data_IF_753370824998
#
_entry.id   IF_753370824998
#
_cell.length_a   1.000
_cell.length_b   1.000
_cell.length_c   1.000
_cell.angle_alpha   90.00
_cell.angle_beta   90.00
_cell.angle_gamma   90.00
#
_symmetry.space_group_name_H-M   'P 1'
#
loop_
_entity.id
_entity.type
_entity.pdbx_description
1 polymer ?
#
# COMPACT_ATOMS: atom_id res chain seq x y z
N UNK A 1 -24.31 -12.27 10.00
CA UNK A 1 -24.58 -10.53 11.01
C UNK A 1 -23.81 -9.47 10.53
N UNK A 2 -24.36 -8.20 10.59
CA UNK A 2 -24.44 -7.13 9.65
C UNK A 2 -23.37 -6.54 9.82
N UNK A 3 -22.60 -6.03 8.60
CA UNK A 3 -22.07 -4.71 8.08
C UNK A 3 -22.56 -3.29 8.91
N UNK A 4 -23.53 -3.18 9.33
CA UNK A 4 -24.30 -2.42 10.02
C UNK A 4 -24.20 -2.40 11.71
N UNK A 5 -23.56 -3.20 12.35
CA UNK A 5 -22.89 -3.13 13.50
C UNK A 5 -21.45 -2.62 13.76
N UNK A 6 -20.57 -2.95 12.72
CA UNK A 6 -19.45 -2.31 12.72
C UNK A 6 -19.15 -0.66 12.30
N UNK A 7 -19.84 -0.57 11.45
CA UNK A 7 -20.66 1.10 11.08
C UNK A 7 -20.64 1.81 12.43
N UNK A 8 -21.73 1.64 12.97
CA UNK A 8 -22.29 2.34 13.84
C UNK A 8 -21.71 2.56 15.03
N UNK A 9 -20.72 1.35 15.85
CA UNK A 9 -19.67 1.33 16.77
C UNK A 9 -18.74 2.79 16.47
N UNK A 10 -18.06 2.86 14.85
CA UNK A 10 -16.93 3.82 14.25
C UNK A 10 -17.76 5.21 14.61
N UNK A 11 -19.06 5.48 13.75
CA UNK A 11 -20.09 6.39 14.30
C UNK A 11 -20.05 6.94 15.54
N UNK A 12 -20.15 5.94 16.41
CA UNK A 12 -20.41 6.37 17.53
C UNK A 12 -19.03 6.99 18.41
N UNK A 13 -17.72 6.49 18.15
CA UNK A 13 -16.60 6.76 18.05
C UNK A 13 -16.10 8.29 17.76
N UNK A 14 -16.62 8.24 16.13
CA UNK A 14 -16.85 9.45 15.58
C UNK A 14 -16.93 10.67 16.41
N UNK A 15 -18.19 10.54 16.86
CA UNK A 15 -18.84 11.85 17.57
C UNK A 15 -17.89 12.69 18.56
N UNK A 16 -17.17 11.38 19.13
CA UNK A 16 -16.91 11.49 20.72
C UNK A 16 -15.40 12.06 19.77
N UNK A 17 -15.02 11.90 18.76
CA UNK A 17 -13.15 12.43 18.65
C UNK A 17 -13.23 14.06 19.04
N UNK A 18 -12.36 14.66 19.47
CA UNK A 18 -11.74 16.18 19.49
C UNK A 18 -11.82 16.49 18.05
N UNK A 19 -11.51 17.60 17.83
CA UNK A 19 -11.48 18.31 16.43
C UNK A 19 -10.27 17.98 16.30
N UNK A 20 -9.86 17.23 14.80
CA UNK A 20 -8.94 17.47 14.25
C UNK A 20 -8.73 16.20 14.22
N UNK A 21 -8.39 15.22 15.49
CA UNK A 21 -8.73 13.70 15.24
C UNK A 21 -9.32 12.43 14.49
N UNK A 22 -8.55 11.70 14.06
CA UNK A 22 -9.26 10.99 12.50
C UNK A 22 -9.12 9.52 13.47
N UNK A 23 -9.93 8.59 13.08
CA UNK A 23 -9.75 7.12 13.08
C UNK A 23 -9.85 6.81 11.31
N UNK A 24 -8.78 5.71 11.26
CA UNK A 24 -8.73 4.51 10.53
C UNK A 24 -8.98 2.89 10.29
N UNK A 25 -10.21 2.74 9.96
CA UNK A 25 -10.44 1.50 9.62
C UNK A 25 -10.19 0.77 8.73
N UNK A 26 -9.51 -0.24 8.92
CA UNK A 26 -8.58 -0.84 7.79
C UNK A 26 -9.12 -2.07 7.45
N UNK A 27 -9.89 -2.49 6.88
CA UNK A 27 -10.70 -4.13 6.40
C UNK A 27 -9.68 -4.93 5.67
N UNK A 28 -9.51 -6.54 6.37
CA UNK A 28 -8.87 -6.99 5.41
C UNK A 28 -9.45 -7.21 3.65
N UNK A 29 -10.50 -6.91 3.18
CA UNK A 29 -11.05 -6.45 1.88
C UNK A 29 -10.73 -5.66 1.15
N UNK A 30 -9.54 -4.46 1.77
CA UNK A 30 -9.08 -3.18 1.38
C UNK A 30 -9.75 -2.13 1.08
N UNK A 31 -10.87 -2.07 1.64
CA UNK A 31 -11.98 -1.49 2.23
C UNK A 31 -10.98 -0.65 3.77
N UNK A 32 -11.04 1.08 3.40
CA UNK A 32 -10.70 1.69 4.34
C UNK A 32 -11.75 2.56 4.90
N UNK A 33 -12.08 2.85 6.46
CA UNK A 33 -13.29 3.73 6.69
C UNK A 33 -12.47 4.68 7.01
N UNK A 34 -12.66 5.98 7.18
CA UNK A 34 -12.17 7.10 7.87
C UNK A 34 -12.97 7.94 8.53
N UNK A 35 -12.98 7.52 10.04
CA UNK A 35 -14.10 8.53 10.99
C UNK A 35 -13.20 9.63 11.53
N UNK A 36 -14.16 11.02 11.46
CA UNK A 36 -13.63 12.38 11.84
C UNK A 36 -15.00 12.55 12.48
N UNK A 37 -15.13 13.87 13.36
CA UNK A 37 -16.36 14.59 14.05
C UNK A 37 -17.39 14.63 13.26
N UNK A 38 -16.98 15.20 11.65
CA UNK A 38 -18.14 15.04 10.79
C UNK A 38 -18.88 13.54 10.37
N UNK A 39 -18.44 12.40 10.67
CA UNK A 39 -18.96 11.63 10.29
C UNK A 39 -17.86 10.13 10.06
N UNK A 40 -18.30 8.98 9.11
CA UNK A 40 -17.82 8.28 8.97
C UNK A 40 -17.70 7.92 7.32
N UNK A 41 -16.96 7.52 6.47
CA UNK A 41 -16.57 7.65 4.67
C UNK A 41 -15.64 6.53 4.36
N UNK A 42 -15.92 6.41 3.42
CA UNK A 42 -15.37 5.19 3.01
C UNK A 42 -14.44 6.10 1.99
N UNK A 43 -13.19 6.02 2.43
CA UNK A 43 -11.80 6.27 1.12
C UNK A 43 -11.74 5.38 -0.16
N UNK A 44 -12.14 5.89 -1.01
CA UNK A 44 -12.44 5.60 -2.58
C UNK A 44 -11.27 6.30 -3.69
N UNK A 45 -10.81 5.60 -4.69
CA UNK A 45 -10.64 6.28 -5.74
C UNK A 45 -11.32 7.04 -6.51
N UNK A 46 -12.88 7.35 -5.95
CA UNK A 46 -13.56 7.79 -7.10
C UNK A 46 -14.01 9.25 -6.08
N UNK A 47 -13.71 9.46 -4.70
CA UNK A 47 -13.97 10.17 -3.90
C UNK A 47 -13.20 11.38 -4.10
N UNK A 48 -13.53 12.60 -4.66
CA UNK A 48 -12.64 13.69 -4.92
C UNK A 48 -12.28 14.04 -3.11
N UNK A 49 -12.50 13.85 -2.69
CA UNK A 49 -12.71 14.61 -1.16
C UNK A 49 -12.03 13.28 0.21
N UNK A 50 -11.69 12.08 -0.72
CA UNK A 50 -11.06 11.17 0.60
C UNK A 50 -9.63 11.33 0.72
N UNK A 51 -9.04 12.14 0.03
CA UNK A 51 -7.46 12.44 0.23
C UNK A 51 -6.57 11.10 -0.24
N UNK A 52 -7.04 10.60 -1.08
CA UNK A 52 -6.42 9.34 -1.95
C UNK A 52 -6.30 10.06 -3.26
N UNK A 53 -4.44 10.29 -3.15
CA UNK A 53 -3.96 10.52 -4.50
C UNK A 53 -3.29 9.07 -5.61
N UNK A 54 -3.49 9.50 -6.65
CA UNK A 54 -2.99 8.75 -7.96
C UNK A 54 -1.18 8.57 -7.21
N UNK A 55 -1.03 7.03 -7.09
CA UNK A 55 0.52 6.80 -7.02
C UNK A 55 1.29 6.73 -8.39
N UNK A 56 1.39 6.09 -8.51
CA UNK A 56 2.47 6.12 -10.09
C UNK A 56 1.38 5.44 -11.03
N UNK A 57 0.80 4.61 -11.55
CA UNK A 57 -0.93 4.73 -12.63
C UNK A 57 -2.11 4.72 -11.85
N UNK A 58 -2.80 4.34 -12.67
CA UNK A 58 -4.39 4.65 -12.33
C UNK A 58 -4.85 3.57 -11.97
N UNK A 59 -4.12 2.07 -11.20
CA UNK A 59 -4.29 1.62 -10.60
C UNK A 59 -4.12 1.66 -8.91
N UNK A 60 -3.73 2.75 -8.91
CA UNK A 60 -2.58 2.58 -7.57
C UNK A 60 -3.12 3.99 -6.82
N UNK A 61 -3.06 3.46 -5.71
CA UNK A 61 -3.95 5.11 -4.93
C UNK A 61 -3.15 5.15 -3.19
N UNK A 62 -2.56 6.14 -3.10
CA UNK A 62 -1.91 6.14 -1.61
C UNK A 62 -2.53 7.56 -0.85
N UNK A 63 -2.94 7.17 0.39
CA UNK A 63 -3.56 8.05 1.60
C UNK A 63 -2.23 8.27 2.35
N UNK A 64 -1.67 9.42 2.32
CA UNK A 64 -0.75 9.81 3.23
C UNK A 64 -1.29 10.30 4.60
N UNK A 65 -0.77 9.45 5.69
CA UNK A 65 -0.83 10.23 7.35
C UNK A 65 0.59 11.34 7.46
N UNK A 66 1.15 11.43 6.70
CA UNK A 66 2.63 11.69 6.96
C UNK A 66 3.36 11.39 5.75
N UNK A 67 3.86 13.48 5.56
CA UNK A 67 5.10 13.49 4.45
C UNK A 67 4.19 13.33 3.02
N UNK A 68 3.42 14.01 3.03
CA UNK A 68 2.49 14.16 1.67
C UNK A 68 3.77 14.29 0.86
N UNK A 69 3.30 14.03 -0.46
CA UNK A 69 4.11 13.92 -2.10
C UNK A 69 4.10 15.55 -2.50
N UNK A 70 2.75 16.09 -2.31
CA UNK A 70 2.41 17.35 -2.87
C UNK A 70 3.39 18.52 -2.03
N UNK A 71 3.27 18.21 -0.75
CA UNK A 71 3.88 19.13 0.36
C UNK A 71 4.62 19.00 0.35
N UNK A 72 6.00 18.08 0.16
CA UNK A 72 7.12 17.44 0.82
C UNK A 72 8.37 18.67 0.74
N UNK A 73 7.95 19.11 -0.80
CA UNK A 73 9.30 20.67 -0.49
C UNK A 73 9.28 21.79 0.00
N UNK A 74 7.54 21.44 0.67
CA UNK A 74 7.39 22.78 1.77
C UNK A 74 7.49 22.51 2.78
N UNK A 75 7.27 20.77 3.48
CA UNK A 75 7.48 20.62 4.66
C UNK A 75 8.10 19.80 4.65
N UNK A 76 9.49 19.49 4.56
CA UNK A 76 10.64 18.50 4.34
C UNK A 76 10.59 17.20 5.47
N UNK A 77 10.14 16.32 5.05
CA UNK A 77 10.22 15.16 6.37
C UNK A 77 10.72 14.07 6.26
N UNK A 78 11.81 13.70 7.15
CA UNK A 78 12.49 12.25 7.29
C UNK A 78 11.64 11.18 7.39
N UNK A 79 10.69 11.03 6.78
CA UNK A 79 9.48 10.07 6.72
C UNK A 79 8.40 10.15 5.92
N UNK A 80 7.77 9.08 5.60
CA UNK A 80 6.65 9.20 5.02
C UNK A 80 5.82 7.71 5.77
N UNK A 81 4.25 8.33 5.86
CA UNK A 81 3.38 7.07 6.43
C UNK A 81 2.10 7.07 5.63
N UNK A 82 1.90 5.79 4.94
CA UNK A 82 0.93 5.96 4.19
C UNK A 82 -0.09 4.62 4.04
N UNK A 83 -1.45 4.80 3.40
CA UNK A 83 -2.06 3.58 2.77
C UNK A 83 -1.87 3.35 1.56
N UNK A 84 -1.28 2.20 1.23
CA UNK A 84 -1.67 2.03 -0.45
C UNK A 84 -2.49 1.08 -0.62
N UNK A 85 -3.36 1.33 -1.97
CA UNK A 85 -4.36 0.50 -2.20
C UNK A 85 -3.83 -0.06 -3.79
N UNK A 86 -3.97 -1.75 -3.68
CA UNK A 86 -3.89 -2.40 -5.53
C UNK A 86 -5.01 -2.69 -5.52
N UNK A 87 -5.18 -2.47 -6.96
CA UNK A 87 -6.55 -2.84 -7.06
C UNK A 87 -6.63 -4.32 -7.45
N UNK A 88 -7.93 -5.26 -7.80
CA UNK A 88 -7.61 -7.01 -7.75
C UNK A 88 -6.92 -7.27 -9.39
N UNK A 89 -6.03 -8.28 -9.21
CA UNK A 89 -5.20 -8.38 -10.47
C UNK A 89 -4.50 -7.95 -10.90
N UNK A 90 -3.89 -6.85 -10.17
CA UNK A 90 -2.82 -5.68 -10.38
C UNK A 90 -1.47 -5.82 -9.48
N UNK A 91 -1.06 -4.74 -9.60
CA UNK A 91 0.58 -4.92 -9.04
C UNK A 91 0.84 -3.30 -9.25
N UNK A 92 1.54 -3.22 -8.31
CA UNK A 92 2.57 -1.60 -8.68
C UNK A 92 3.56 -2.03 -9.58
N UNK A 93 3.14 -0.68 -10.43
CA UNK A 93 4.25 -0.22 -11.33
C UNK A 93 5.89 -0.28 -10.22
N UNK A 94 6.76 -1.09 -10.39
CA UNK A 94 7.86 -1.57 -10.15
C UNK A 94 8.58 -0.28 -9.97
N UNK A 95 9.30 -0.15 -8.95
CA UNK A 95 10.37 1.48 -8.61
C UNK A 95 11.08 1.14 -7.19
N UNK A 96 11.98 2.17 -6.96
CA UNK A 96 12.78 2.05 -5.85
C UNK A 96 12.61 3.62 -4.87
N UNK A 97 12.92 3.39 -4.34
CA UNK A 97 12.96 4.34 -2.97
C UNK A 97 14.44 5.17 -3.10
N UNK A 98 14.58 6.52 -2.32
CA UNK A 98 15.77 6.39 -2.37
C UNK A 98 16.12 6.41 -0.36
N UNK A 99 14.86 5.97 0.37
CA UNK A 99 15.18 6.03 1.44
C UNK A 99 14.82 4.37 1.67
N UNK A 100 14.59 3.76 2.98
CA UNK A 100 14.39 2.32 3.66
C UNK A 100 12.60 2.30 3.49
N UNK A 101 12.37 1.23 3.14
CA UNK A 101 10.38 0.86 2.91
C UNK A 101 10.28 -0.32 3.71
N UNK A 102 10.09 0.31 4.71
CA UNK A 102 8.80 -0.61 5.40
C UNK A 102 7.35 -0.61 4.88
N UNK A 103 6.90 -2.07 4.72
CA UNK A 103 5.62 -2.51 4.04
C UNK A 103 4.82 -3.57 4.86
N UNK A 104 3.74 -2.85 5.84
CA UNK A 104 2.83 -4.16 6.47
C UNK A 104 2.00 -4.50 5.79
N UNK A 105 1.47 -6.05 4.79
CA UNK A 105 1.04 -6.21 4.01
C UNK A 105 -0.38 -6.82 5.04
N UNK A 106 -1.72 -6.32 4.70
CA UNK A 106 -3.16 -6.41 5.50
C UNK A 106 -4.10 -7.28 4.78
N UNK A 107 -3.06 -8.16 3.80
CA UNK A 107 -4.22 -8.49 2.64
C UNK A 107 -3.04 -9.51 2.12
N UNK A 108 -3.50 -10.28 1.95
CA UNK A 108 -2.53 -11.44 0.79
C UNK A 108 -1.38 -11.10 -0.12
N UNK A 109 -0.18 -10.98 -0.22
CA UNK A 109 0.04 -9.79 -1.29
C UNK A 109 1.34 -10.54 -1.69
N UNK A 110 1.81 -10.34 -2.85
CA UNK A 110 3.27 -11.23 -3.18
C UNK A 110 4.23 -9.97 -3.48
N UNK A 111 5.34 -9.98 -3.46
CA UNK A 111 6.41 -8.59 -3.13
C UNK A 111 7.94 -9.39 -4.45
N UNK A 112 7.55 -8.67 -4.99
CA UNK A 112 9.08 -8.93 -6.35
C UNK A 112 10.47 -8.05 -5.77
N UNK A 113 11.54 -8.33 -5.45
CA UNK A 113 12.36 -7.98 -5.23
C UNK A 113 13.76 -8.12 -6.12
N UNK A 114 14.29 -7.47 -5.93
CA UNK A 114 15.74 -7.71 -7.32
C UNK A 114 16.94 -7.84 -6.60
N UNK A 115 17.01 -8.67 -6.68
CA UNK A 115 19.08 -9.37 -5.87
C UNK A 115 19.80 -9.21 -6.72
N UNK A 116 20.80 -7.61 -6.22
CA UNK A 116 21.48 -7.38 -7.10
C UNK A 116 22.96 -8.33 -7.19
N UNK A 117 23.26 -8.61 -6.40
CA UNK A 117 23.98 -10.00 -5.95
C UNK A 117 23.95 -11.64 -7.19
N UNK A 118 22.95 -11.58 -7.28
CA UNK A 118 22.33 -12.97 -8.06
C UNK A 118 21.90 -12.24 -9.48
N UNK A 119 21.38 -11.17 -9.46
CA UNK A 119 20.99 -10.74 -11.12
C UNK A 119 19.58 -11.32 -11.17
N UNK A 120 18.95 -11.40 -10.23
CA UNK A 120 17.12 -11.89 -10.24
C UNK A 120 16.11 -11.28 -9.16
N UNK A 121 14.95 -11.62 -9.95
CA UNK A 121 14.06 -11.02 -8.63
C UNK A 121 13.40 -12.58 -8.29
N UNK A 122 13.66 -12.31 -7.18
CA UNK A 122 12.97 -12.90 -6.00
C UNK A 122 11.45 -12.68 -5.57
N UNK A 123 11.39 -13.74 -5.65
CA UNK A 123 9.30 -13.15 -5.38
C UNK A 123 9.26 -13.99 -3.78
N UNK A 124 8.17 -12.67 -2.85
CA UNK A 124 7.92 -12.94 -2.05
C UNK A 124 6.44 -13.13 -1.53
N UNK A 125 5.86 -14.33 -1.29
CA UNK A 125 4.63 -14.35 -0.61
C UNK A 125 4.33 -13.81 0.55
N UNK A 126 3.68 -12.82 1.04
CA UNK A 126 3.09 -12.16 1.94
C UNK A 126 1.74 -12.47 2.68
N UNK A 127 1.90 -12.87 3.71
CA UNK A 127 0.94 -13.28 4.47
C UNK A 127 0.07 -12.09 5.18
N UNK A 128 -1.19 -11.83 5.44
CA UNK A 128 -1.80 -10.47 6.35
C UNK A 128 -1.05 -10.58 7.89
N UNK A 129 -0.86 -9.39 7.73
CA UNK A 129 0.39 -8.97 9.13
C UNK A 129 1.63 -9.18 9.11
N UNK A 130 2.19 -9.63 8.08
CA UNK A 130 3.51 -9.81 7.67
C UNK A 130 3.84 -8.33 7.19
N UNK A 131 5.52 -8.03 7.86
CA UNK A 131 5.78 -6.49 7.90
C UNK A 131 7.04 -6.82 6.99
N UNK A 132 7.80 -6.13 5.44
CA UNK A 132 8.54 -6.70 5.08
C UNK A 132 9.54 -5.41 5.29
N UNK A 133 10.81 -5.48 5.49
CA UNK A 133 11.75 -3.85 5.08
C UNK A 133 12.63 -4.48 4.20
N UNK A 134 12.22 -3.35 3.50
CA UNK A 134 13.25 -3.57 1.54
C UNK A 134 14.30 -2.08 1.81
N UNK A 135 15.82 -2.41 1.62
CA UNK A 135 16.70 -1.11 1.72
C UNK A 135 16.50 -0.49 0.54
N UNK A 136 16.80 0.74 1.06
CA UNK A 136 17.43 2.00 -0.56
C UNK A 136 17.69 1.56 -1.53
N UNK A 137 17.24 1.73 -2.80
CA UNK A 137 17.61 1.86 -3.94
C UNK A 137 17.07 0.54 -4.16
N UNK A 138 16.29 -0.65 -3.74
CA UNK A 138 16.20 -1.85 -4.26
C UNK A 138 15.00 -1.92 -4.95
N UNK A 139 14.81 -2.38 -6.26
CA UNK A 139 13.59 -2.57 -7.28
C UNK A 139 12.98 -3.49 -6.62
N UNK A 140 11.45 -3.04 -6.44
CA UNK A 140 10.42 -3.64 -5.75
C UNK A 140 9.28 -3.63 -6.36
N UNK A 141 8.25 -4.76 -6.18
CA UNK A 141 7.06 -4.02 -6.69
C UNK A 141 6.17 -4.91 -5.74
N UNK A 142 4.61 -4.76 -5.82
CA UNK A 142 3.98 -5.53 -5.00
C UNK A 142 3.00 -5.63 -5.56
N UNK A 143 2.20 -6.71 -5.77
CA UNK A 143 1.12 -8.01 -6.65
C UNK A 143 0.02 -7.97 -5.72
N UNK A 144 -1.09 -8.05 -5.63
CA UNK A 144 -2.36 -8.29 -5.33
C UNK A 144 -3.11 -9.39 -6.51
N UNK A 145 -2.89 -10.84 -6.14
CA UNK A 145 -3.76 -12.02 -6.79
C UNK A 145 -4.95 -12.20 -6.25
N UNK A 146 -5.58 -11.38 -5.68
CA UNK A 146 -6.97 -11.61 -4.38
C UNK A 146 -8.10 -10.93 -5.68
N UNK A 147 -9.67 -11.49 -5.66
CA UNK A 147 -10.12 -10.43 -6.32
C UNK A 147 -10.77 -9.65 -5.34
N UNK A 148 -10.28 -9.29 -4.28
CA UNK A 148 -10.39 -8.23 -3.40
C UNK A 148 -9.44 -7.56 -3.34
N UNK A 149 -9.73 -5.70 -3.15
CA UNK A 149 -8.54 -5.03 -3.04
C UNK A 149 -7.38 -5.15 -2.31
N UNK A 150 -6.46 -5.21 -2.63
CA UNK A 150 -4.97 -5.40 -1.39
C UNK A 150 -4.73 -3.73 -0.78
N UNK A 151 -5.19 -3.83 0.97
CA UNK A 151 -4.29 -2.60 1.45
C UNK A 151 -3.01 -3.15 1.92
N UNK A 152 -2.01 -2.24 1.98
CA UNK A 152 -1.10 -2.08 2.73
C UNK A 152 -0.48 -0.65 3.47
N UNK A 153 0.10 -0.98 4.64
CA UNK A 153 0.36 0.48 5.16
C UNK A 153 2.08 0.16 5.03
N UNK A 154 2.23 1.87 4.20
CA UNK A 154 3.73 1.75 4.08
C UNK A 154 5.07 2.67 4.42
N UNK A 155 5.64 2.84 5.33
CA UNK A 155 6.44 3.75 6.06
C UNK A 155 8.00 3.94 4.85
N UNK A 156 8.21 4.96 4.25
CA UNK A 156 9.70 5.53 3.75
C UNK A 156 10.32 6.28 5.03
N UNK A 157 11.54 5.91 4.77
CA UNK A 157 12.78 6.57 5.97
C UNK A 157 13.87 7.07 5.29
N UNK A 158 14.50 7.75 5.41
CA UNK A 158 16.10 8.66 5.37
C UNK A 158 15.53 9.38 4.61
N UNK A 159 17.50 9.91 3.41
CA UNK A 159 17.30 10.71 2.84
C UNK A 159 16.66 9.79 1.32
N UNK A 160 16.23 10.99 0.31
CA UNK A 160 15.66 11.09 -0.28
C UNK A 160 13.98 10.24 0.10
N UNK A 161 13.79 11.11 -0.03
CA UNK A 161 12.13 10.94 0.23
C UNK A 161 11.55 12.80 -0.24
N UNK A 162 12.91 12.85 -1.12
CA UNK A 162 12.68 13.98 -1.87
C UNK A 162 11.67 13.57 -3.10
N UNK A 163 11.01 15.10 -3.43
CA UNK A 163 9.91 14.47 -4.60
C UNK A 163 10.76 13.86 -5.82
N UNK A 164 11.92 13.81 -6.06
CA UNK A 164 12.59 13.05 -6.72
C UNK A 164 13.57 11.67 -7.15
N UNK A 165 13.09 11.27 -5.28
CA UNK A 165 13.39 9.68 -5.23
C UNK A 165 12.35 9.05 -4.31
N UNK A 166 11.51 9.55 -4.51
CA UNK A 166 10.26 9.20 -3.99
C UNK A 166 9.36 7.69 -4.54
N UNK A 167 9.32 7.85 -5.75
CA UNK A 167 9.50 6.54 -6.55
C UNK A 167 9.82 6.68 -7.90
N UNK A 168 11.29 5.93 -7.85
CA UNK A 168 12.05 5.95 -8.61
C UNK A 168 11.57 4.70 -10.07
N UNK A 169 10.86 5.04 -10.79
CA UNK A 169 10.42 3.96 -12.10
C UNK A 169 11.84 3.81 -12.83
N UNK A 170 11.12 3.12 -13.85
CA UNK A 170 12.73 2.21 -14.75
C UNK A 170 12.84 3.52 -16.20
N UNK A 171 12.15 4.70 -16.34
CA UNK A 171 11.35 5.21 -17.02
C UNK A 171 12.79 6.84 -16.59
N UNK A 172 12.35 6.94 -14.92
CA UNK A 172 12.87 8.11 -14.24
C UNK A 172 14.25 7.40 -13.78
N UNK A 173 14.81 6.45 -13.89
CA UNK A 173 16.06 5.83 -13.50
C UNK A 173 16.94 6.24 -14.95
N UNK A 174 16.48 6.07 -16.47
CA UNK A 174 16.79 5.58 -17.68
C UNK A 174 16.80 7.51 -17.80
N UNK A 175 16.16 8.14 -17.52
CA UNK A 175 16.15 9.97 -17.38
C UNK A 175 17.24 10.69 -17.30
N UNK A 176 17.99 9.45 -15.87
CA UNK A 176 18.67 9.83 -15.22
C UNK A 176 20.52 9.36 -15.65
N UNK A 177 19.87 8.56 -16.53
CA UNK A 177 21.27 8.05 -16.63
C UNK A 177 22.08 6.72 -15.98
N UNK A 178 20.57 6.06 -15.48
CA UNK A 178 21.01 4.96 -14.06
C UNK A 178 20.47 3.83 -14.87
N UNK A 179 21.51 3.28 -15.91
CA UNK A 179 21.28 2.24 -16.65
C UNK A 179 20.73 0.83 -15.89
N UNK A 180 21.66 0.87 -14.98
CA UNK A 180 21.50 -0.66 -14.28
C UNK A 180 20.20 -0.49 -13.28
N UNK A 181 20.07 0.39 -12.59
CA UNK A 181 18.84 0.43 -11.97
C UNK A 181 17.29 0.62 -12.86
N UNK A 182 17.83 0.89 -14.00
CA UNK A 182 16.45 0.61 -14.99
C UNK A 182 16.13 -0.53 -15.55
N UNK A 183 16.85 -1.02 -15.62
CA UNK A 183 17.26 -2.68 -16.04
C UNK A 183 16.75 -3.57 -14.78
N UNK A 184 17.31 -3.41 -13.91
CA UNK A 184 16.73 -3.75 -12.63
C UNK A 184 15.20 -3.89 -12.24
N UNK A 185 14.50 -2.31 -12.59
CA UNK A 185 12.97 -2.05 -12.43
C UNK A 185 12.22 -2.76 -13.70
N UNK A 186 12.95 -3.29 -15.10
CA UNK A 186 12.12 -3.78 -16.23
C UNK A 186 12.40 -5.62 -15.58
N UNK A 187 13.24 -5.72 -15.45
CA UNK A 187 13.45 -7.21 -14.33
C UNK A 187 12.24 -7.79 -13.76
N UNK A 188 11.87 -6.82 -12.50
CA UNK A 188 10.88 -7.22 -11.51
C UNK A 188 9.66 -6.73 -12.51
N UNK A 189 9.51 -6.37 -13.02
CA UNK A 189 8.13 -6.11 -14.28
C UNK A 189 7.63 -7.23 -15.00
N UNK A 190 9.14 -7.76 -15.95
CA UNK A 190 8.67 -9.00 -16.61
C UNK A 190 8.60 -10.65 -15.45
N UNK A 191 9.06 -10.42 -14.46
CA UNK A 191 8.66 -11.61 -13.42
C UNK A 191 8.25 -11.91 -12.34
N UNK A 192 7.43 -10.40 -11.99
CA UNK A 192 6.31 -10.07 -11.26
C UNK A 192 4.97 -11.30 -12.00
N UNK A 193 5.23 -12.67 -11.76
CA UNK A 193 4.04 -13.15 -12.33
C UNK A 193 2.87 -13.09 -11.05
N UNK A 194 1.63 -12.53 -11.86
CA UNK A 194 0.41 -12.56 -11.47
C UNK A 194 -0.21 -14.25 -11.26
N UNK A 195 0.64 -14.89 -10.32
CA UNK A 195 0.15 -16.26 -10.35
C UNK A 195 -1.38 -16.60 -9.91
N UNK A 196 -1.93 -17.36 -10.39
CA UNK A 196 -3.21 -17.68 -9.71
C UNK A 196 -3.19 -17.84 -8.23
N UNK A 197 -4.09 -17.25 -7.59
CA UNK A 197 -4.02 -17.43 -6.55
C UNK A 197 -5.13 -18.91 -6.20
N UNK A 198 -3.61 -19.69 -5.12
CA UNK A 198 -4.36 -21.41 -5.00
C UNK A 198 -5.63 -21.24 -3.39
N UNK A 199 -6.11 -22.19 -4.22
CA UNK A 199 -7.21 -22.89 -3.09
C UNK A 199 -6.90 -22.52 -1.41
N UNK A 200 -5.40 -22.95 -1.39
CA UNK A 200 -5.31 -22.39 0.13
C UNK A 200 -5.33 -21.00 0.53
N UNK A 201 -4.96 -20.04 -0.31
CA UNK A 201 -4.96 -18.49 0.06
C UNK A 201 -6.08 -18.05 -0.14
N UNK A 202 -6.76 -18.82 -0.80
CA UNK A 202 -8.15 -18.06 -1.35
C UNK A 202 -9.21 -18.87 -0.13
N UNK A 203 -9.07 -19.83 0.84
CA UNK A 203 -9.42 -20.17 2.04
C UNK A 203 -8.53 -19.57 3.06
N UNK A 204 -7.88 -18.90 3.22
CA UNK A 204 -6.89 -18.51 4.28
C UNK A 204 -7.58 -16.63 4.25
N UNK A 205 -7.88 -16.51 2.76
CA UNK A 205 -8.83 -14.42 2.63
C UNK A 205 -9.71 -14.71 3.22
N UNK A 206 -10.97 -15.96 2.72
CA UNK A 206 -12.08 -16.34 3.61
C UNK A 206 -12.16 -16.16 4.63
N UNK A 207 -11.61 -17.02 5.36
CA UNK A 207 -11.68 -17.20 6.80
C UNK A 207 -11.08 -16.30 7.43
N UNK A 208 -9.98 -15.35 7.24
CA UNK A 208 -9.76 -13.87 7.78
C UNK A 208 -10.55 -12.67 7.47
N UNK A 209 -11.91 -12.80 6.50
CA UNK A 209 -12.69 -12.48 6.41
C UNK A 209 -13.73 -12.46 7.11
N UNK A 210 -14.49 -13.25 7.41
CA UNK A 210 -15.21 -14.09 8.35
C UNK A 210 -14.84 -13.77 9.69
N UNK A 211 -13.24 -13.97 10.27
CA UNK A 211 -12.72 -13.49 11.74
C UNK A 211 -13.06 -12.16 11.82
N UNK A 212 -13.05 -10.99 11.32
CA UNK A 212 -12.83 -9.49 10.73
C UNK A 212 -14.49 -9.29 10.94
N UNK A 213 -15.17 -10.03 10.41
CA UNK A 213 -16.53 -10.00 10.38
C UNK A 213 -16.98 -10.20 11.68
N UNK A 214 -16.85 -11.16 12.11
CA UNK A 214 -16.82 -11.73 13.71
C UNK A 214 -16.79 -10.34 14.82
N UNK A 215 -15.44 -9.81 14.59
CA UNK A 215 -14.86 -8.93 15.65
C UNK A 215 -15.69 -7.65 15.10
N UNK A 216 -16.00 -6.98 14.21
CA UNK A 216 -17.13 -6.32 13.74
C UNK A 216 -18.12 -5.76 14.51
N UNK A 217 -18.72 -7.27 14.90
CA UNK A 217 -19.68 -7.30 15.39
C UNK A 217 -20.46 -7.73 16.65
N UNK A 218 -19.02 -7.19 17.43
CA UNK A 218 -19.21 -7.20 19.15
C UNK A 218 -19.12 -5.45 19.32
#
# INVERSE_FOLDING_TARGET
MSIRGGLRSLERQASALPDGAELFRLRPDGRVLRADRAGVRELGPQDPDSGLLRFIDDQQYAHYFIGDAATSPERPSNATYKLGLVAPHTAFTPHAHGGEHLVLALGPASCGLYDARRRRVVAVDLAPGTLIRIPELMPHSFGNRSDDRLAILAANTGYGIDHEDYAITAEVAEQRGERELAAALREVTSRQRMGTVTVRERLAHRLHRIAAALEDSR
#
